data_IF_601620322289
#
_entry.id   IF_601620322289
#
_cell.length_a   1.000
_cell.length_b   1.000
_cell.length_c   1.000
_cell.angle_alpha   90.00
_cell.angle_beta   90.00
_cell.angle_gamma   90.00
#
_symmetry.space_group_name_H-M   'P 1'
#
loop_
_entity.id
_entity.type
_entity.pdbx_description
1 polymer ?
#
# COMPACT_ATOMS: atom_id res chain seq x y z
N UNK A 1 -15.39 2.09 -1.22
CA UNK A 1 -15.57 1.50 0.39
C UNK A 1 -15.15 2.36 1.42
N UNK A 2 -16.16 2.60 2.57
CA UNK A 2 -16.12 3.36 3.79
C UNK A 2 -15.23 2.31 4.87
N UNK A 3 -14.54 2.72 5.51
CA UNK A 3 -13.85 1.85 6.76
C UNK A 3 -13.48 3.02 7.83
N UNK A 4 -14.21 2.30 8.98
CA UNK A 4 -13.94 2.88 10.13
C UNK A 4 -12.41 2.83 10.92
N UNK A 5 -11.74 3.82 11.40
CA UNK A 5 -10.31 3.41 11.99
C UNK A 5 -10.14 1.80 12.95
N UNK A 6 -11.03 1.64 13.37
CA UNK A 6 -10.94 0.19 14.08
C UNK A 6 -10.63 -1.05 13.06
N UNK A 7 -11.71 -0.54 11.72
CA UNK A 7 -11.59 -1.77 10.68
C UNK A 7 -10.53 -1.59 9.86
N UNK A 8 -10.16 -0.40 10.03
CA UNK A 8 -8.76 -0.52 8.73
C UNK A 8 -7.22 -0.65 9.63
N UNK A 9 -7.16 -0.30 10.89
CA UNK A 9 -6.21 -0.44 11.47
C UNK A 9 -5.70 -1.95 11.98
N UNK A 10 -6.26 -3.44 11.35
CA UNK A 10 -5.82 -4.64 11.42
C UNK A 10 -5.44 -4.58 9.88
N UNK A 11 -6.16 -3.95 9.06
CA UNK A 11 -5.50 -3.92 7.40
C UNK A 11 -4.14 -3.20 7.32
N UNK A 12 -3.94 -2.17 7.94
CA UNK A 12 -2.89 -1.59 7.50
C UNK A 12 -1.57 -2.50 8.59
N UNK A 13 -2.48 -3.29 9.78
CA UNK A 13 -0.97 -3.97 9.91
C UNK A 13 -0.59 -4.83 9.27
N UNK A 14 -1.62 -5.65 8.66
CA UNK A 14 -1.34 -6.83 7.57
C UNK A 14 -0.52 -5.90 6.16
N UNK A 15 -0.68 -4.87 5.98
CA UNK A 15 0.46 -4.49 4.78
C UNK A 15 1.76 -3.80 5.18
N UNK A 16 2.08 -3.86 6.85
CA UNK A 16 2.82 -3.59 7.21
C UNK A 16 3.88 -4.84 7.38
N UNK A 17 3.19 -5.86 7.24
CA UNK A 17 3.93 -7.43 7.45
C UNK A 17 4.49 -7.76 5.72
N UNK A 18 3.00 -7.71 5.19
CA UNK A 18 3.35 -7.49 3.79
C UNK A 18 4.81 -6.74 3.06
N UNK A 19 4.85 -5.35 3.72
CA UNK A 19 5.87 -4.92 3.20
C UNK A 19 7.32 -5.29 3.62
N UNK A 20 7.59 -5.61 5.37
CA UNK A 20 8.45 -6.59 6.04
C UNK A 20 8.66 -7.66 5.01
N UNK A 21 7.97 -8.52 4.94
CA UNK A 21 8.40 -9.55 4.27
C UNK A 21 9.15 -9.54 2.76
N UNK A 22 8.40 -8.75 1.85
CA UNK A 22 8.89 -8.17 0.84
C UNK A 22 10.68 -7.89 1.02
N UNK A 23 10.75 -6.95 1.74
CA UNK A 23 12.43 -6.59 2.30
C UNK A 23 12.95 -7.66 2.40
N UNK A 24 12.33 -8.33 3.26
CA UNK A 24 13.22 -9.71 4.08
C UNK A 24 14.10 -10.87 2.68
N UNK A 25 13.42 -10.44 1.20
CA UNK A 25 13.73 -11.27 0.04
C UNK A 25 14.89 -11.10 -0.61
N UNK A 26 15.05 -9.32 -0.24
CA UNK A 26 16.25 -8.51 -0.45
C UNK A 26 17.19 -8.67 0.24
N UNK A 27 17.26 -9.23 1.80
CA UNK A 27 18.35 -8.87 3.26
C UNK A 27 18.79 -11.06 3.16
N UNK A 28 18.17 -11.18 2.33
CA UNK A 28 18.92 -12.37 2.64
C UNK A 28 20.54 -13.14 2.00
N UNK A 29 21.10 -12.12 2.30
CA UNK A 29 22.30 -11.81 2.07
C UNK A 29 23.61 -12.95 2.59
N UNK A 30 23.22 -14.34 2.27
CA UNK A 30 23.85 -15.45 2.95
C UNK A 30 25.35 -16.02 1.90
N UNK A 31 25.53 -14.93 0.56
CA UNK A 31 26.46 -14.98 -0.33
C UNK A 31 27.72 -13.85 0.34
N UNK A 32 28.99 -14.56 0.26
CA UNK A 32 30.05 -14.11 0.79
C UNK A 32 30.66 -12.77 -0.62
N UNK A 33 29.84 -12.49 -1.83
CA UNK A 33 30.09 -11.33 -2.39
C UNK A 33 28.73 -10.84 -2.68
N UNK A 34 28.48 -9.87 -2.54
CA UNK A 34 27.48 -8.65 -2.68
C UNK A 34 27.63 -7.92 -4.38
N UNK A 35 26.73 -7.95 -5.35
CA UNK A 35 26.77 -7.19 -6.38
C UNK A 35 26.21 -5.98 -6.24
N UNK A 36 26.57 -5.03 -7.32
CA UNK A 36 26.46 -3.77 -7.21
C UNK A 36 24.77 -3.85 -7.47
N UNK A 37 23.94 -4.55 -8.30
CA UNK A 37 22.94 -4.61 -8.34
C UNK A 37 22.04 -5.36 -7.46
N UNK A 38 22.18 -6.28 -6.44
CA UNK A 38 21.78 -6.63 -5.53
C UNK A 38 21.70 -5.63 -4.01
N UNK A 39 23.06 -4.20 -4.53
CA UNK A 39 23.07 -3.16 -3.51
C UNK A 39 21.62 -2.13 -3.82
N UNK A 40 21.73 -2.28 -4.88
CA UNK A 40 20.79 -1.32 -5.29
C UNK A 40 19.37 -1.58 -5.76
N UNK A 41 18.98 -3.14 -5.36
CA UNK A 41 17.66 -3.43 -5.15
C UNK A 41 17.07 -3.07 -3.75
N UNK A 42 18.32 -3.27 -2.55
CA UNK A 42 17.99 -3.39 -1.24
C UNK A 42 18.05 -2.23 -0.52
N UNK A 43 19.08 -1.22 -1.33
CA UNK A 43 18.45 0.28 -1.44
C UNK A 43 17.51 0.99 -1.49
N UNK A 44 16.76 0.55 -2.75
CA UNK A 44 15.71 1.00 -3.61
C UNK A 44 14.52 -0.07 -2.30
N UNK A 45 14.55 -1.11 -2.10
CA UNK A 45 13.36 -1.97 -1.05
C UNK A 45 13.61 -1.03 0.84
N UNK A 46 14.55 -0.66 0.79
CA UNK A 46 14.83 0.07 2.22
C UNK A 46 14.00 1.35 2.07
N UNK A 47 14.04 1.72 0.87
CA UNK A 47 13.29 3.38 0.88
C UNK A 47 11.92 2.97 0.78
N UNK A 48 11.68 2.37 -0.04
CA UNK A 48 10.37 1.91 -0.02
C UNK A 48 9.72 1.29 1.19
N UNK A 49 10.32 0.42 1.75
CA UNK A 49 9.78 0.52 3.53
C UNK A 49 9.58 2.00 4.42
N UNK A 50 10.54 2.13 4.24
CA UNK A 50 10.80 3.38 4.85
C UNK A 50 9.44 4.51 4.97
N UNK A 51 8.90 4.81 3.46
CA UNK A 51 8.28 5.01 2.95
C UNK A 51 6.85 4.89 3.27
N UNK A 52 6.74 3.50 3.43
CA UNK A 52 5.23 2.94 3.30
C UNK A 52 5.06 2.51 5.34
N UNK A 53 5.77 2.48 6.23
CA UNK A 53 6.21 2.36 7.36
C UNK A 53 5.38 3.84 8.20
N UNK A 54 6.32 5.33 7.57
CA UNK A 54 5.80 6.29 7.88
C UNK A 54 4.21 6.64 7.53
N UNK A 55 3.87 6.13 6.38
CA UNK A 55 2.28 6.62 6.44
C UNK A 55 1.33 5.99 7.12
N UNK A 56 2.21 4.41 7.00
CA UNK A 56 1.18 3.52 8.31
C UNK A 56 1.25 3.87 9.86
N UNK A 57 2.29 4.63 10.30
CA UNK A 57 2.30 5.01 11.32
C UNK A 57 1.29 6.78 10.84
N UNK A 58 1.53 7.04 9.99
CA UNK A 58 0.39 8.40 10.16
C UNK A 58 -0.61 8.26 10.42
N UNK A 59 -1.17 7.36 9.80
CA UNK A 59 -2.67 7.11 9.40
C UNK A 59 -3.16 5.71 10.54
N UNK A 60 -2.39 4.98 11.73
CA UNK A 60 -2.46 4.52 13.01
C UNK A 60 -2.64 5.28 13.96
N UNK A 61 -2.38 6.48 13.76
CA UNK A 61 -2.02 7.62 14.77
C UNK A 61 -3.19 8.91 14.84
N UNK A 62 -4.05 8.31 13.63
CA UNK A 62 -5.19 9.43 13.63
C UNK A 62 -6.59 9.27 14.61
N UNK A 63 -7.38 9.93 15.00
CA UNK A 63 -8.46 9.80 15.95
C UNK A 63 -8.92 8.38 15.82
N UNK A 64 -9.94 7.77 16.95
CA UNK A 64 -10.51 6.45 17.02
C UNK A 64 -11.93 6.87 16.02
N UNK A 65 -12.44 7.92 16.13
CA UNK A 65 -13.64 8.33 15.32
C UNK A 65 -13.34 8.65 13.73
N UNK A 66 -11.95 8.76 13.20
CA UNK A 66 -11.72 8.21 11.77
C UNK A 66 -12.48 7.53 10.86
N UNK A 67 -13.24 7.91 9.62
CA UNK A 67 -13.62 7.71 8.65
C UNK A 67 -12.25 7.63 7.21
N UNK A 68 -12.25 6.17 6.90
CA UNK A 68 -11.53 5.86 5.35
C UNK A 68 -12.90 5.99 4.57
N UNK A 69 -12.57 7.32 3.71
CA UNK A 69 -13.31 6.47 1.82
C UNK A 69 -12.31 6.14 1.33
N UNK A 70 -12.25 5.40 0.79
CA UNK A 70 -11.38 4.16 -0.46
C UNK A 70 -12.24 4.55 -1.65
N UNK A 71 -11.63 4.95 -2.71
CA UNK A 71 -12.28 4.88 -3.68
C UNK A 71 -11.00 4.12 -4.87
N UNK A 72 -11.73 3.25 -5.68
CA UNK A 72 -11.06 3.14 -7.04
C UNK A 72 -11.41 2.86 -8.20
N UNK A 73 -10.78 3.04 -9.48
CA UNK A 73 -11.08 3.38 -10.32
C UNK A 73 -10.27 1.78 -11.12
N UNK A 74 -10.71 1.51 -12.08
CA UNK A 74 -10.35 0.55 -13.09
C UNK A 74 -9.75 1.37 -14.34
N UNK A 75 -9.01 1.49 -15.12
CA UNK A 75 -8.43 1.86 -16.20
C UNK A 75 -8.05 0.77 -17.49
N UNK A 76 -8.83 0.58 -18.55
CA UNK A 76 -8.98 -0.36 -19.75
C UNK A 76 -8.82 0.52 -20.44
N UNK A 77 -7.69 0.31 -21.43
CA UNK A 77 -7.09 0.71 -22.83
C UNK A 77 -6.55 -0.26 -24.06
N UNK A 78 -7.17 -0.16 -24.70
CA UNK A 78 -6.84 -1.08 -25.72
C UNK A 78 -5.32 -1.61 -26.16
N UNK A 79 -4.71 0.04 -26.11
CA UNK A 79 -3.19 -0.56 -26.29
C UNK A 79 -2.24 -0.39 -24.93
N UNK A 80 -2.68 -0.36 -24.01
CA UNK A 80 -2.15 -0.45 -22.64
C UNK A 80 -2.37 -1.59 -21.51
N UNK A 81 -1.43 -2.37 -21.07
CA UNK A 81 -1.96 -2.64 -19.49
C UNK A 81 -2.62 -1.99 -19.36
N UNK A 82 -4.17 -2.81 -18.43
CA UNK A 82 -5.17 -2.37 -17.11
C UNK A 82 -4.43 -1.70 -16.03
N UNK A 83 -4.78 -0.72 -15.79
CA UNK A 83 -4.17 0.24 -14.32
C UNK A 83 -5.36 0.17 -13.48
N UNK A 84 -4.81 0.47 -12.07
CA UNK A 84 -5.70 0.90 -11.04
C UNK A 84 -5.24 2.02 -10.37
N UNK A 85 -6.37 3.15 -10.26
CA UNK A 85 -6.21 4.18 -9.36
C UNK A 85 -6.90 4.10 -8.40
N UNK A 86 -6.13 4.01 -6.95
CA UNK A 86 -6.54 3.90 -5.85
C UNK A 86 -6.48 5.49 -4.63
N UNK A 87 -7.70 5.88 -4.35
CA UNK A 87 -7.20 6.54 -3.30
C UNK A 87 -7.98 6.51 -2.26
N UNK A 88 -7.28 6.70 -0.88
CA UNK A 88 -7.59 6.58 0.21
C UNK A 88 -7.56 8.25 1.27
N UNK A 89 -8.70 8.33 1.46
CA UNK A 89 -9.47 9.71 2.30
C UNK A 89 -9.86 9.23 2.97
N UNK A 90 -8.84 9.46 4.76
CA UNK A 90 -8.91 9.59 5.89
C UNK A 90 -9.92 11.03 6.19
N UNK A 91 -11.06 11.24 7.11
CA UNK A 91 -11.64 12.03 7.10
C UNK A 91 -11.84 11.81 9.03
N UNK A 92 -11.72 13.09 9.84
CA UNK A 92 -11.86 12.79 10.85
C UNK A 92 -12.94 14.20 11.00
N UNK A 93 -13.71 14.11 12.25
CA UNK A 93 -14.84 15.28 12.65
C UNK A 93 -14.51 16.50 12.69
N UNK A 94 -13.00 16.40 13.24
CA UNK A 94 -12.60 17.74 13.64
C UNK A 94 -11.81 18.20 12.08
N UNK A 95 -11.50 17.66 11.23
CA UNK A 95 -10.44 17.81 10.11
C UNK A 95 -10.63 17.07 8.68
N UNK A 96 -11.19 17.99 7.58
CA UNK A 96 -11.53 17.73 6.54
C UNK A 96 -10.20 17.57 5.71
N UNK A 97 -8.99 17.94 5.93
CA UNK A 97 -7.73 17.81 5.23
C UNK A 97 -7.51 16.48 4.80
N UNK A 98 -7.09 16.47 3.67
CA UNK A 98 -7.03 14.96 2.86
C UNK A 98 -5.39 14.71 3.29
N UNK A 99 -5.74 13.94 4.04
CA UNK A 99 -4.13 13.30 3.94
C UNK A 99 -3.95 12.21 2.62
N UNK A 100 -2.95 12.20 2.38
CA UNK A 100 -1.95 11.83 1.16
C UNK A 100 -1.29 10.92 1.09
N UNK A 101 -1.24 9.22 1.10
CA UNK A 101 -0.57 8.50 1.18
C UNK A 101 0.68 8.08 -0.11
N UNK A 102 1.33 7.88 0.14
CA UNK A 102 2.13 7.64 -0.73
C UNK A 102 1.94 6.87 -1.99
N UNK A 103 2.50 6.38 -3.22
CA UNK A 103 2.33 5.55 -4.21
C UNK A 103 2.92 4.14 -3.60
N UNK A 104 3.71 3.86 -3.08
CA UNK A 104 3.84 2.80 -2.43
C UNK A 104 3.43 1.91 -1.39
N UNK A 105 2.52 2.90 -0.75
CA UNK A 105 1.32 2.30 0.21
C UNK A 105 0.05 2.01 -0.15
N UNK A 106 -0.33 2.61 -1.63
CA UNK A 106 -0.90 2.67 -2.18
C UNK A 106 -1.07 1.49 -3.56
N UNK A 107 0.03 0.95 -3.85
CA UNK A 107 0.24 -0.29 -4.69
C UNK A 107 -0.18 -1.23 -3.74
N UNK A 108 -0.09 -1.25 -2.27
CA UNK A 108 -0.03 -2.26 -1.11
C UNK A 108 -1.46 -2.12 -0.74
N UNK A 109 -1.92 -1.31 -0.86
CA UNK A 109 -3.79 -1.28 -1.18
C UNK A 109 -4.16 -2.04 -2.32
N UNK A 110 -3.86 -1.92 -3.29
CA UNK A 110 -4.02 -1.72 -4.54
C UNK A 110 -4.27 -3.85 -4.61
N UNK A 111 -3.03 -3.85 -4.31
CA UNK A 111 -2.51 -5.64 -4.00
C UNK A 111 -3.53 -6.65 -2.81
N UNK A 112 -3.40 -6.02 -1.93
CA UNK A 112 -4.12 -6.56 -1.20
C UNK A 112 -5.68 -6.74 -1.48
N UNK A 113 -6.47 -5.65 -1.84
CA UNK A 113 -8.03 -5.66 -1.96
C UNK A 113 -7.91 -6.52 -3.18
N UNK A 114 -7.15 -6.60 -4.57
CA UNK A 114 -7.35 -7.71 -5.33
C UNK A 114 -7.17 -9.14 -5.10
N UNK A 115 -6.05 -8.83 -3.96
CA UNK A 115 -6.10 -10.61 -3.49
C UNK A 115 -7.50 -10.86 -2.68
N UNK A 116 -7.91 -10.47 -2.00
CA UNK A 116 -9.27 -10.41 -1.20
C UNK A 116 -10.17 -10.29 -1.59
N UNK A 117 -10.52 -9.98 -2.85
CA UNK A 117 -11.46 -9.42 -3.87
C UNK A 117 -12.66 -8.59 -3.37
N UNK A 118 -11.69 -7.78 -2.80
CA UNK A 118 -12.39 -6.64 -2.52
C UNK A 118 -12.38 -5.39 -3.76
N UNK A 119 -11.52 -5.82 -4.79
CA UNK A 119 -11.40 -5.00 -6.04
C UNK A 119 -11.50 -6.24 -7.31
N UNK A 120 -12.15 -5.90 -8.11
CA UNK A 120 -11.58 -6.76 -9.36
C UNK A 120 -10.56 -7.09 -9.52
N UNK A 121 -9.99 -8.36 -10.34
CA UNK A 121 -8.54 -7.87 -10.66
C UNK A 121 -8.97 -7.47 -12.39
N UNK A 122 -8.21 -6.66 -12.62
CA UNK A 122 -8.16 -6.07 -13.55
C UNK A 122 -7.34 -6.72 -14.94
N UNK A 123 -6.91 -7.93 -15.08
CA UNK A 123 -6.47 -8.71 -15.79
C UNK A 123 -7.97 -9.81 -16.07
N UNK A 124 -8.49 -10.28 -15.13
CA UNK A 124 -9.63 -10.99 -15.16
C UNK A 124 -10.89 -10.43 -15.75
N UNK A 125 -11.00 -9.54 -16.10
CA UNK A 125 -12.02 -8.50 -16.81
C UNK A 125 -11.98 -9.02 -18.52
N UNK A 126 -12.82 -10.25 -18.81
CA UNK A 126 -12.74 -10.34 -20.23
C UNK A 126 -14.29 -9.36 -21.06
#
# INVERSE_FOLDING_TARGET
>A
MILTQEQIVPLLNKLLQTAWQDHQKYFSLEQKQVTQEQLIQLEHSCRKLTTITHDLQLLMSLPTDTTYYIKWQINIQEAELPDISLNVRPVTPASHHPLRISPQLTDLFIDYFVKVGRIPNPWLIS
#
